data_IF_333989072609
#
_entry.id   IF_333989072609
#
_cell.length_a   1.000
_cell.length_b   1.000
_cell.length_c   1.000
_cell.angle_alpha   90.00
_cell.angle_beta   90.00
_cell.angle_gamma   90.00
#
_symmetry.space_group_name_H-M   'P 1'
#
loop_
_entity.id
_entity.type
_entity.pdbx_description
1 polymer ?
#
# COMPACT_ATOMS: atom_id res chain seq x y z
N UNK A 1 10.20 13.11 28.76
CA UNK A 1 9.52 12.13 27.98
C UNK A 1 9.76 12.96 26.74
N UNK A 2 9.02 14.32 26.14
CA UNK A 2 9.24 15.19 24.90
C UNK A 2 10.35 14.53 24.32
N UNK A 3 11.70 15.11 24.94
CA UNK A 3 12.80 14.82 24.79
C UNK A 3 13.39 14.10 24.24
N UNK A 4 12.94 13.00 24.98
CA UNK A 4 13.25 11.26 23.78
C UNK A 4 12.53 11.38 22.77
N UNK A 5 10.98 11.35 22.62
CA UNK A 5 10.68 10.96 21.37
C UNK A 5 10.89 12.25 20.41
N UNK A 6 11.62 13.42 20.42
CA UNK A 6 11.98 14.30 19.90
C UNK A 6 13.45 13.60 18.90
N UNK A 7 14.52 13.09 19.94
CA UNK A 7 15.28 12.51 19.33
C UNK A 7 15.36 11.64 18.91
N UNK A 8 14.43 10.47 18.96
CA UNK A 8 13.79 8.99 17.88
C UNK A 8 13.56 9.52 16.52
N UNK A 9 12.44 10.80 16.77
CA UNK A 9 11.97 11.44 15.33
C UNK A 9 12.89 11.66 14.26
N UNK A 10 14.04 12.76 15.31
CA UNK A 10 14.77 13.21 13.97
C UNK A 10 15.98 12.23 13.47
N UNK A 11 16.30 10.84 14.62
CA UNK A 11 17.10 9.78 14.05
C UNK A 11 16.06 9.01 12.82
N UNK A 12 15.19 9.26 13.11
CA UNK A 12 14.39 8.71 12.11
C UNK A 12 14.44 8.93 10.58
N UNK A 13 13.83 10.42 11.01
CA UNK A 13 14.29 11.32 9.64
C UNK A 13 15.64 11.33 8.99
N UNK A 14 16.76 11.48 9.66
CA UNK A 14 17.75 11.22 8.80
C UNK A 14 18.55 9.60 8.39
N UNK A 15 17.78 8.68 9.15
CA UNK A 15 17.97 7.40 8.74
C UNK A 15 17.05 7.43 7.05
N UNK A 16 15.96 7.44 7.73
CA UNK A 16 14.90 7.45 5.99
C UNK A 16 15.12 7.88 5.50
N UNK A 17 16.01 8.87 5.43
CA UNK A 17 16.61 10.17 3.97
C UNK A 17 17.52 9.86 3.44
N UNK A 18 18.53 9.10 4.78
CA UNK A 18 19.90 8.27 3.68
C UNK A 18 19.52 7.03 3.23
N UNK A 19 18.49 5.93 3.69
CA UNK A 19 18.28 5.01 3.37
C UNK A 19 17.12 4.60 2.24
N UNK A 20 16.88 5.84 1.57
CA UNK A 20 15.63 5.85 0.50
C UNK A 20 16.38 5.94 -0.56
N UNK A 21 17.67 6.25 -0.40
CA UNK A 21 18.36 6.30 -2.01
C UNK A 21 19.05 4.94 -2.14
N UNK A 22 18.83 3.76 -1.07
CA UNK A 22 19.20 2.38 -1.69
C UNK A 22 18.25 1.42 -1.32
N UNK A 23 17.19 1.57 -2.08
CA UNK A 23 15.58 0.74 -1.79
C UNK A 23 16.20 -0.71 -1.28
N UNK A 24 17.19 -1.27 -1.77
CA UNK A 24 17.56 -2.64 -2.00
C UNK A 24 18.21 -3.01 -0.20
N UNK A 25 19.16 -2.30 0.26
CA UNK A 25 19.58 -2.66 0.81
C UNK A 25 18.78 -2.25 2.08
N UNK A 26 18.09 -1.00 2.19
CA UNK A 26 16.90 -1.06 2.98
C UNK A 26 15.72 -2.23 3.07
N UNK A 27 15.43 -2.55 1.92
CA UNK A 27 14.64 -3.98 2.32
C UNK A 27 15.01 -5.02 2.74
N UNK A 28 16.30 -5.16 2.66
CA UNK A 28 17.33 -6.52 3.16
C UNK A 28 17.36 -6.14 4.83
N UNK A 29 18.12 -5.22 5.07
CA UNK A 29 18.13 -5.02 7.05
C UNK A 29 16.52 -4.79 7.54
N UNK A 30 15.30 -4.02 6.67
CA UNK A 30 14.45 -3.84 7.46
C UNK A 30 13.18 -5.35 8.04
N UNK A 31 13.91 -6.21 6.72
CA UNK A 31 13.16 -7.35 6.68
C UNK A 31 13.85 -8.45 7.62
N UNK A 32 15.44 -8.45 8.09
CA UNK A 32 16.15 -9.09 8.63
C UNK A 32 15.77 -8.37 10.29
N UNK A 33 15.52 -7.36 10.40
CA UNK A 33 15.02 -6.83 11.64
C UNK A 33 13.76 -7.30 12.13
N UNK A 34 12.78 -7.19 11.12
CA UNK A 34 11.62 -7.57 11.14
C UNK A 34 11.70 -9.56 11.62
N UNK A 35 12.21 -9.79 11.24
CA UNK A 35 12.45 -11.30 11.29
C UNK A 35 13.10 -11.72 13.22
N UNK A 36 13.87 -10.93 12.99
CA UNK A 36 15.04 -10.88 14.34
C UNK A 36 14.22 -10.26 15.41
N UNK A 37 13.02 -9.32 15.32
CA UNK A 37 12.05 -9.11 16.03
C UNK A 37 11.30 -10.07 16.90
N UNK A 38 10.98 -10.57 15.71
CA UNK A 38 9.35 -11.46 15.67
C UNK A 38 10.02 -12.70 16.55
N UNK A 39 11.10 -12.76 16.41
CA UNK A 39 12.01 -13.59 17.16
C UNK A 39 12.30 -13.65 18.42
N UNK A 40 12.70 -12.45 18.49
CA UNK A 40 13.02 -12.02 20.04
C UNK A 40 11.70 -12.04 20.82
N UNK A 41 10.60 -11.58 20.44
CA UNK A 41 9.47 -11.86 20.82
C UNK A 41 9.33 -13.10 21.36
N UNK A 42 9.40 -14.24 20.89
CA UNK A 42 9.25 -15.92 20.65
C UNK A 42 10.16 -16.37 22.43
N UNK A 43 11.51 -15.60 21.95
CA UNK A 43 12.52 -16.47 23.36
C UNK A 43 12.09 -15.71 24.47
N UNK A 44 11.60 -14.26 23.97
CA UNK A 44 10.75 -13.56 25.75
C UNK A 44 9.37 -14.73 26.11
N UNK A 45 8.98 -15.02 25.45
CA UNK A 45 7.95 -15.94 25.72
C UNK A 45 8.63 -17.00 26.25
N UNK A 46 9.32 -17.73 26.03
CA UNK A 46 10.08 -18.99 26.34
C UNK A 46 10.90 -18.62 28.04
N UNK A 47 11.33 -17.97 27.70
CA UNK A 47 12.12 -17.20 29.36
C UNK A 47 10.91 -16.63 30.02
N UNK A 48 9.93 -16.25 29.61
CA UNK A 48 8.87 -16.34 30.76
C UNK A 48 8.10 -17.44 31.33
N UNK A 49 8.34 -18.58 30.28
CA UNK A 49 7.84 -19.99 30.65
C UNK A 49 8.52 -20.92 31.43
N UNK A 50 9.90 -20.38 31.45
CA UNK A 50 10.98 -20.99 32.17
C UNK A 50 11.44 -20.21 33.52
N UNK A 51 10.86 -19.43 33.29
CA UNK A 51 10.87 -18.69 34.78
C UNK A 51 10.09 -19.07 36.39
N UNK A 52 9.70 -19.50 35.73
CA UNK A 52 8.37 -20.97 36.31
C UNK A 52 7.66 -20.11 37.67
N UNK A 53 6.53 -20.78 38.06
CA UNK A 53 5.20 -20.40 38.50
C UNK A 53 3.94 -19.87 38.07
N UNK A 54 3.63 -18.83 38.38
CA UNK A 54 2.42 -18.25 37.68
C UNK A 54 2.51 -17.87 35.98
N UNK A 55 3.88 -17.24 35.66
CA UNK A 55 4.34 -16.91 34.67
C UNK A 55 4.55 -18.25 33.39
N UNK A 56 4.75 -19.35 34.22
CA UNK A 56 5.01 -20.67 32.89
C UNK A 56 3.58 -21.11 32.97
N UNK A 57 2.57 -21.09 33.74
CA UNK A 57 1.23 -20.99 33.37
C UNK A 57 0.59 -20.26 31.77
N UNK A 58 0.60 -19.26 32.27
CA UNK A 58 0.04 -17.98 31.21
C UNK A 58 1.06 -18.46 30.36
N UNK A 59 2.02 -18.29 30.11
CA UNK A 59 2.85 -18.76 28.86
C UNK A 59 3.12 -19.89 27.82
N UNK A 60 2.45 -20.49 28.71
CA UNK A 60 2.61 -22.34 27.96
C UNK A 60 1.48 -21.96 26.56
N UNK A 61 1.81 -22.70 26.00
CA UNK A 61 1.34 -23.24 24.59
C UNK A 61 0.05 -22.71 24.00
N UNK A 62 -0.93 -23.61 24.89
CA UNK A 62 -2.79 -23.77 25.34
C UNK A 62 -2.82 -22.50 25.44
N UNK A 63 -2.36 -21.87 26.81
CA UNK A 63 -2.89 -20.47 27.78
C UNK A 63 -2.66 -19.28 26.70
N UNK A 64 -1.31 -19.67 26.15
CA UNK A 64 -1.19 -18.34 25.39
C UNK A 64 -1.80 -18.40 23.55
N UNK A 65 -2.61 -19.06 23.65
CA UNK A 65 -3.13 -18.95 22.85
C UNK A 65 -4.61 -18.75 23.21
N UNK A 66 -5.27 -19.28 23.96
CA UNK A 66 -6.67 -18.98 24.86
C UNK A 66 -6.36 -17.22 25.07
N UNK A 67 -5.77 -16.92 25.84
CA UNK A 67 -5.30 -15.67 26.29
C UNK A 67 -5.32 -14.59 25.17
N UNK A 68 -4.24 -14.93 24.25
CA UNK A 68 -4.32 -14.09 22.99
C UNK A 68 -5.49 -14.03 22.10
N UNK A 69 -6.03 -14.98 22.00
CA UNK A 69 -7.87 -15.10 21.14
C UNK A 69 -8.42 -13.82 21.57
N UNK A 70 -8.34 -14.19 23.20
CA UNK A 70 -9.45 -13.15 23.92
C UNK A 70 -9.01 -12.25 24.00
N UNK A 71 -7.95 -11.75 24.36
CA UNK A 71 -7.54 -10.45 23.77
C UNK A 71 -7.86 -9.77 22.80
N UNK A 72 -7.62 -10.58 21.08
CA UNK A 72 -7.88 -10.38 20.36
C UNK A 72 -9.13 -9.80 19.58
N UNK A 73 -10.28 -10.90 20.23
CA UNK A 73 -11.37 -10.58 20.37
C UNK A 73 -12.09 -9.55 21.24
N UNK A 74 -11.19 -9.10 22.35
CA UNK A 74 -11.71 -8.01 22.97
C UNK A 74 -11.36 -7.02 22.55
N UNK A 75 -10.38 -6.32 22.02
CA UNK A 75 -9.60 -5.02 21.53
C UNK A 75 -10.51 -5.28 19.70
N UNK A 76 -11.29 -6.12 19.34
CA UNK A 76 -11.86 -5.79 18.19
C UNK A 76 -11.00 -6.45 17.08
N UNK A 77 -9.67 -6.52 17.24
CA UNK A 77 -8.39 -6.66 16.29
C UNK A 77 -8.61 -7.43 15.48
N UNK A 78 -9.11 -8.61 15.85
CA UNK A 78 -9.66 -9.95 15.35
C UNK A 78 -10.29 -9.43 14.01
N UNK A 79 -11.53 -9.13 14.08
CA UNK A 79 -12.29 -8.99 13.52
C UNK A 79 -11.75 -7.64 12.40
N UNK A 80 -11.07 -6.74 12.97
CA UNK A 80 -10.16 -5.98 12.23
C UNK A 80 -9.16 -6.12 11.42
N UNK A 81 -8.75 -7.63 11.65
CA UNK A 81 -7.42 -8.15 11.29
C UNK A 81 -7.81 -8.95 9.81
N UNK A 82 -8.74 -10.09 10.09
CA UNK A 82 -9.71 -10.70 9.40
C UNK A 82 -10.98 -9.92 7.99
N UNK A 83 -11.25 -9.23 8.75
CA UNK A 83 -12.46 -8.29 7.10
C UNK A 83 -11.73 -6.96 6.84
N UNK A 84 -11.05 -6.76 8.03
CA UNK A 84 -10.24 -4.94 6.92
C UNK A 84 -9.38 -5.53 6.40
N UNK A 85 -8.48 -6.54 6.00
CA UNK A 85 -7.26 -7.44 4.94
C UNK A 85 -8.46 -7.14 3.51
N UNK A 86 -9.41 -7.99 4.27
CA UNK A 86 -10.48 -8.50 2.51
C UNK A 86 -10.57 -7.12 2.46
N UNK A 87 -11.41 -6.51 2.83
CA UNK A 87 -11.82 -4.78 2.41
C UNK A 87 -11.32 -4.39 1.86
N UNK A 88 -9.52 -4.21 2.47
CA UNK A 88 -8.67 -2.97 2.09
C UNK A 88 -8.11 -3.68 0.77
N UNK A 89 -7.61 -5.03 0.66
CA UNK A 89 -7.61 -5.89 -0.52
C UNK A 89 -8.29 -5.57 -1.92
N UNK A 90 -10.01 -5.57 -1.22
CA UNK A 90 -10.88 -5.32 -2.56
C UNK A 90 -11.51 -4.10 -2.85
N UNK A 91 -11.35 -3.04 -1.86
CA UNK A 91 -11.28 -1.53 -2.54
C UNK A 91 -10.16 -1.02 -3.16
N UNK A 92 -8.70 -1.66 -2.68
CA UNK A 92 -7.24 -1.46 -3.06
C UNK A 92 -7.72 -2.21 -5.06
N UNK A 93 -8.37 -3.05 -5.36
CA UNK A 93 -8.84 -3.93 -6.46
C UNK A 93 -10.22 -3.27 -7.70
N UNK A 94 -11.08 -2.75 -6.40
CA UNK A 94 -11.69 -1.56 -7.09
C UNK A 94 -11.23 -0.70 -7.60
N UNK A 95 -10.17 0.38 -6.88
CA UNK A 95 -9.80 1.58 -7.23
C UNK A 95 -9.24 1.03 -8.55
N UNK A 96 -8.20 0.36 -8.91
CA UNK A 96 -7.28 -0.08 -9.91
C UNK A 96 -8.24 -0.05 -10.97
N UNK A 97 -9.45 -0.91 -10.91
CA UNK A 97 -10.51 -0.99 -12.21
C UNK A 97 -10.77 0.06 -12.61
N UNK A 98 -11.36 1.24 -11.46
CA UNK A 98 -11.71 2.64 -12.03
C UNK A 98 -10.70 3.39 -12.59
N UNK A 99 -9.19 3.20 -12.16
CA UNK A 99 -8.19 3.82 -12.94
C UNK A 99 -8.29 3.21 -14.75
N UNK A 100 -8.19 1.86 -14.40
CA UNK A 100 -7.86 1.28 -15.85
C UNK A 100 -9.08 1.26 -16.91
N UNK A 101 -10.22 1.72 -16.17
CA UNK A 101 -11.30 2.32 -16.93
C UNK A 101 -11.38 3.81 -17.70
N UNK A 102 -10.79 4.41 -16.50
CA UNK A 102 -10.74 6.05 -16.95
C UNK A 102 -9.73 5.88 -17.60
N UNK A 103 -8.60 4.87 -17.79
CA UNK A 103 -7.40 5.63 -18.94
C UNK A 103 -8.27 4.99 -20.37
N UNK A 104 -9.18 4.00 -20.16
CA UNK A 104 -9.42 3.57 -21.71
C UNK A 104 -10.16 4.67 -21.75
N UNK A 105 -11.37 5.37 -21.35
CA UNK A 105 -12.29 6.60 -21.51
C UNK A 105 -11.05 7.26 -22.14
N UNK A 106 -10.06 7.82 -21.40
CA UNK A 106 -9.49 8.58 -22.00
C UNK A 106 -8.69 8.42 -23.15
N UNK A 107 -8.38 7.69 -23.45
CA UNK A 107 -7.76 6.98 -25.18
C UNK A 107 -8.80 6.94 -25.86
N UNK A 108 -10.19 6.56 -25.70
CA UNK A 108 -11.43 6.42 -26.69
C UNK A 108 -11.51 7.81 -27.14
N UNK A 109 -11.48 9.07 -25.92
CA UNK A 109 -11.66 10.73 -26.50
C UNK A 109 -10.26 11.01 -27.11
N UNK A 110 -9.42 10.64 -26.99
CA UNK A 110 -8.34 11.08 -27.85
C UNK A 110 -8.37 10.49 -29.16
N UNK A 111 -8.50 9.44 -29.06
CA UNK A 111 -8.99 8.63 -30.96
C UNK A 111 -10.23 9.85 -31.63
N UNK A 112 -11.74 9.78 -30.77
CA UNK A 112 -12.75 11.24 -31.25
C UNK A 112 -12.41 12.24 -31.69
N UNK A 113 -11.31 12.73 -30.51
CA UNK A 113 -10.80 14.48 -30.77
C UNK A 113 -9.89 14.02 -31.94
N UNK A 114 -8.74 13.03 -32.85
CA UNK A 114 -8.19 12.90 -33.75
C UNK A 114 -9.08 12.71 -34.84
N UNK A 115 -10.04 11.59 -34.85
CA UNK A 115 -11.30 11.88 -36.08
C UNK A 115 -11.87 12.98 -35.71
N UNK A 116 -12.11 13.91 -35.45
CA UNK A 116 -13.20 15.32 -35.54
C UNK A 116 -11.79 16.07 -36.32
N UNK A 117 -10.68 16.06 -35.75
CA UNK A 117 -9.17 17.07 -36.63
C UNK A 117 -9.17 16.60 -38.15
N UNK A 118 -8.98 15.45 -38.42
CA UNK A 118 -8.69 14.88 -39.43
C UNK A 118 -10.42 15.14 -40.69
N UNK A 119 -11.45 14.88 -40.06
CA UNK A 119 -12.68 15.13 -40.35
C UNK A 119 -13.15 17.08 -40.98
N UNK A 120 -12.36 17.72 -40.03
CA UNK A 120 -12.21 19.33 -39.69
C UNK A 120 -11.51 19.35 -41.15
N UNK A 121 -10.06 18.98 -41.26
CA UNK A 121 -8.96 19.01 -42.18
C UNK A 121 -9.29 18.37 -43.58
N UNK A 122 -10.04 17.52 -43.80
CA UNK A 122 -10.68 17.00 -44.72
C UNK A 122 -11.63 18.02 -45.43
N UNK A 123 -12.43 19.18 -44.34
CA UNK A 123 -13.83 19.87 -45.08
C UNK A 123 -13.20 20.56 -45.50
N UNK A 124 -11.68 21.58 -44.82
CA UNK A 124 -10.77 22.64 -45.47
C UNK A 124 -10.47 22.47 -46.77
N UNK A 125 -9.61 21.11 -47.35
CA UNK A 125 -9.64 20.78 -48.26
C UNK A 125 -10.90 21.14 -49.33
N UNK A 126 -11.79 20.21 -48.71
CA UNK A 126 -13.16 20.40 -50.18
C UNK A 126 -13.55 22.21 -50.45
N UNK A 127 -13.39 22.97 -48.84
CA UNK A 127 -13.64 24.02 -49.34
C UNK A 127 -12.56 25.02 -50.23
N UNK A 128 -11.48 24.85 -50.31
CA UNK A 128 -10.23 25.72 -51.24
C UNK A 128 -10.46 24.98 -52.06
N UNK A 129 -10.80 23.48 -52.12
CA UNK A 129 -11.21 23.09 -54.13
C UNK A 129 -12.05 24.16 -54.69
N UNK A 130 -13.22 23.66 -53.96
CA UNK A 130 -14.41 24.77 -54.41
C UNK A 130 -14.17 26.15 -54.75
N UNK A 131 -13.19 27.09 -53.41
CA UNK A 131 -13.38 28.76 -54.49
C UNK A 131 -12.07 28.34 -55.11
N UNK A 132 -11.32 27.70 -55.55
CA UNK A 132 -10.67 27.47 -56.69
C UNK A 132 -11.34 27.16 -57.95
N UNK A 133 -12.14 26.68 -58.04
CA UNK A 133 -12.93 26.03 -59.00
C UNK A 133 -13.97 27.42 -59.72
N UNK A 134 -14.33 28.27 -58.38
CA UNK A 134 -15.29 29.18 -58.68
C UNK A 134 -14.28 30.39 -59.39
N UNK A 135 -13.74 30.65 -58.91
CA UNK A 135 -12.43 31.48 -59.89
C UNK A 135 -11.86 31.56 -61.23
N UNK A 136 -12.25 30.17 -61.90
CA UNK A 136 -11.80 30.15 -63.28
C UNK A 136 -13.29 30.12 -64.21
#
# INVERSE_FOLDING_TARGET
MKRVFNFFDKLEDVVRGSLSHHPIVYGFIGGTLVVLYWRGVWHTADILETWGGYWSVVFSGPAQIIITALLLMLTGLAVSVFIGESIIISGLKHEKKVFEKTEEEVKQEKKEIVSVEDRLSDIEQKIDELLETTKR
#
